data_IF_433745756925
#
_entry.id   IF_433745756925
#
_cell.length_a   1.000
_cell.length_b   1.000
_cell.length_c   1.000
_cell.angle_alpha   90.00
_cell.angle_beta   90.00
_cell.angle_gamma   90.00
#
_symmetry.space_group_name_H-M   'P 1'
#
loop_
_entity.id
_entity.type
_entity.pdbx_description
1 polymer ?
#
# COMPACT_ATOMS: atom_id res chain seq x y z
N UNK A 1 5.49 7.07 -6.83
CA UNK A 1 4.44 5.83 -5.55
C UNK A 1 5.22 5.35 -4.67
N UNK A 2 6.29 5.62 -4.82
CA UNK A 2 7.76 4.29 -4.35
C UNK A 2 8.78 5.81 -3.09
N UNK A 3 8.29 5.48 -2.19
CA UNK A 3 8.96 6.78 -1.52
C UNK A 3 10.34 6.49 -0.81
N UNK A 4 10.74 4.47 -0.88
CA UNK A 4 11.98 4.28 -0.38
C UNK A 4 11.69 4.20 1.04
N UNK A 5 13.04 5.05 2.10
CA UNK A 5 13.13 4.86 3.44
C UNK A 5 12.27 6.26 3.88
N UNK A 6 10.96 5.83 4.15
CA UNK A 6 10.36 6.81 5.50
C UNK A 6 9.63 6.18 6.36
N UNK A 7 9.24 6.49 7.02
CA UNK A 7 8.51 5.83 8.54
C UNK A 7 7.10 5.42 8.43
N UNK A 8 6.57 5.21 8.98
CA UNK A 8 4.77 4.89 8.45
C UNK A 8 4.17 6.45 9.19
N UNK A 9 4.99 7.07 10.02
CA UNK A 9 4.51 8.17 10.51
C UNK A 9 4.71 9.58 9.27
N UNK A 10 6.04 9.19 8.81
CA UNK A 10 6.17 10.33 7.55
C UNK A 10 5.02 10.17 6.43
N UNK A 11 4.90 8.76 6.12
CA UNK A 11 4.17 8.43 4.90
C UNK A 11 2.86 8.98 5.09
N UNK A 12 2.09 8.93 6.46
CA UNK A 12 1.20 9.41 7.09
C UNK A 12 0.74 10.67 7.04
N UNK A 13 1.97 11.59 7.32
CA UNK A 13 1.73 13.27 6.94
C UNK A 13 1.82 13.14 5.67
N UNK A 14 2.17 12.75 4.77
CA UNK A 14 2.55 12.82 3.24
C UNK A 14 1.27 12.68 2.60
N UNK A 15 0.82 11.51 2.88
CA UNK A 15 -0.90 11.40 2.40
C UNK A 15 -2.03 12.30 3.47
N UNK A 16 -1.51 12.61 4.24
CA UNK A 16 -2.75 13.86 5.17
C UNK A 16 -2.52 15.01 4.47
N UNK A 17 -1.32 15.75 3.94
CA UNK A 17 -1.06 16.71 3.05
C UNK A 17 -2.05 16.86 1.47
N UNK A 18 -1.81 15.80 1.28
CA UNK A 18 -2.35 15.31 -0.67
C UNK A 18 -4.00 15.06 -0.26
N UNK A 19 -4.72 14.42 1.05
CA UNK A 19 -5.50 14.79 1.34
C UNK A 19 -6.82 13.79 0.59
N UNK A 20 -6.44 12.86 -0.18
CA UNK A 20 -7.80 12.80 -1.61
C UNK A 20 -7.65 10.98 -0.95
N UNK A 21 -8.92 10.32 -0.95
CA UNK A 21 -9.04 9.36 -0.76
C UNK A 21 -8.34 8.47 -1.91
N UNK A 22 -7.58 7.28 -1.82
CA UNK A 22 -7.31 6.75 -2.69
C UNK A 22 -5.56 6.81 -3.27
N UNK A 23 -5.58 8.25 -2.51
CA UNK A 23 -3.93 8.29 -2.71
C UNK A 23 -2.92 7.14 -2.21
N UNK A 24 -2.15 6.36 -2.36
CA UNK A 24 -1.23 5.65 -1.51
C UNK A 24 0.78 6.10 -2.04
N UNK A 25 1.03 5.41 -0.83
CA UNK A 25 2.49 5.70 -1.39
C UNK A 25 3.00 4.10 -1.29
N UNK A 26 4.43 3.55 -1.36
CA UNK A 26 5.05 2.53 -0.86
C UNK A 26 6.26 2.77 -0.63
N UNK A 27 6.96 2.45 0.55
CA UNK A 27 7.86 2.42 1.08
C UNK A 27 8.55 1.01 1.67
N UNK A 28 9.80 0.93 2.02
CA UNK A 28 10.28 0.22 2.68
C UNK A 28 9.98 -0.21 4.51
N UNK A 29 9.85 -1.30 4.86
CA UNK A 29 9.36 -1.79 5.64
C UNK A 29 10.47 -1.19 6.63
N UNK A 30 9.89 -0.98 8.27
CA UNK A 30 11.01 -0.26 8.99
C UNK A 30 11.33 -1.73 9.75
N UNK A 31 10.74 -2.79 9.78
CA UNK A 31 11.34 -3.69 10.67
C UNK A 31 11.94 -5.18 9.93
N UNK A 32 10.93 -4.84 8.73
CA UNK A 32 12.28 -5.59 7.58
C UNK A 32 12.86 -5.63 6.78
N UNK A 33 14.39 -5.78 6.09
CA UNK A 33 14.62 -5.01 5.13
C UNK A 33 14.71 -5.05 3.51
N UNK A 34 14.21 -6.35 3.66
CA UNK A 34 13.98 -6.36 1.92
C UNK A 34 12.48 -6.72 1.88
N UNK A 35 11.61 -6.20 2.75
CA UNK A 35 9.38 -6.17 2.86
C UNK A 35 9.65 -4.52 2.97
N UNK A 36 8.24 -4.37 2.15
CA UNK A 36 7.60 -3.15 1.53
C UNK A 36 6.32 -2.83 2.32
N UNK A 37 5.62 -1.90 2.20
CA UNK A 37 4.51 -1.59 2.72
C UNK A 37 4.33 -0.88 1.90
N UNK A 38 2.44 -0.38 1.45
CA UNK A 38 1.46 0.52 1.02
C UNK A 38 0.81 1.02 2.25
N UNK A 39 0.81 2.37 2.05
CA UNK A 39 0.06 2.99 2.65
C UNK A 39 -0.62 3.80 1.73
N UNK A 40 -2.07 3.85 1.84
CA UNK A 40 -3.04 4.19 1.30
C UNK A 40 -3.84 5.08 1.94
N UNK A 41 -4.61 5.91 1.76
CA UNK A 41 -5.56 6.88 2.28
C UNK A 41 -6.93 7.28 2.28
N UNK A 42 -7.21 6.38 3.46
CA UNK A 42 -8.74 6.11 3.57
C UNK A 42 -9.57 7.14 4.15
N UNK A 43 -10.93 6.71 4.01
CA UNK A 43 -11.75 7.90 5.08
C UNK A 43 -11.62 8.16 6.49
N UNK A 44 -11.25 8.58 6.99
CA UNK A 44 -11.05 8.60 8.84
C UNK A 44 -9.88 8.50 9.24
N UNK A 45 -9.28 7.00 8.24
CA UNK A 45 -8.15 6.39 8.96
C UNK A 45 -7.36 5.78 7.80
N UNK A 46 -6.06 6.48 7.43
CA UNK A 46 -4.96 5.75 6.96
C UNK A 46 -4.58 3.96 6.96
N UNK A 47 -4.71 3.31 5.87
CA UNK A 47 -4.28 2.10 5.89
C UNK A 47 -3.22 1.45 5.32
N UNK A 48 -2.68 0.46 5.92
CA UNK A 48 -1.38 -0.02 5.62
C UNK A 48 -1.42 -1.45 5.55
N UNK A 49 -0.63 -1.72 4.65
CA UNK A 49 -0.09 -3.15 4.19
C UNK A 49 1.05 -3.85 3.80
N UNK A 50 1.01 -4.87 4.51
CA UNK A 50 2.54 -5.47 4.26
C UNK A 50 2.87 -5.93 2.63
N UNK A 51 3.84 -5.80 2.33
CA UNK A 51 4.15 -6.49 1.05
C UNK A 51 5.56 -7.67 1.43
N UNK A 52 5.64 -8.59 1.37
CA UNK A 52 6.25 -9.35 1.66
C UNK A 52 7.61 -9.60 0.11
N UNK A 53 8.65 -9.34 -0.02
CA UNK A 53 9.44 -10.13 -1.19
C UNK A 53 9.98 -11.07 -1.29
N UNK A 54 9.93 -12.34 -1.51
CA UNK A 54 10.16 -13.58 -2.08
C UNK A 54 10.46 -14.28 -3.19
N UNK A 55 11.98 -14.62 -3.00
CA UNK A 55 12.41 -14.60 -4.28
C UNK A 55 12.29 -14.47 -5.42
N UNK A 56 12.30 -12.82 -5.26
CA UNK A 56 11.83 -12.60 -7.03
C UNK A 56 10.20 -11.58 -7.40
N UNK A 57 9.16 -12.81 -6.24
CA UNK A 57 7.74 -12.33 -6.32
C UNK A 57 7.30 -11.35 -4.91
N UNK A 58 6.49 -10.31 -5.45
CA UNK A 58 5.98 -9.49 -4.01
C UNK A 58 4.72 -10.20 -3.39
N UNK A 59 4.70 -10.13 -2.36
CA UNK A 59 3.41 -11.13 -1.64
C UNK A 59 2.42 -9.87 -1.10
N UNK A 60 1.08 -9.63 -1.41
CA UNK A 60 0.37 -9.09 -0.34
C UNK A 60 -0.75 -10.11 -0.13
N UNK A 61 -0.86 -10.59 1.40
CA UNK A 61 -2.22 -11.05 2.03
C UNK A 61 -1.87 -12.37 0.72
N UNK A 62 -2.94 -12.79 0.15
CA UNK A 62 -2.70 -14.48 -0.29
C UNK A 62 -2.33 -14.12 -2.35
N UNK A 63 -1.95 -12.89 -2.18
CA UNK A 63 -1.83 -12.71 -3.52
C UNK A 63 0.21 -12.40 -3.94
N UNK A 64 0.43 -12.65 -4.61
CA UNK A 64 1.83 -12.52 -5.53
C UNK A 64 1.94 -12.19 -6.82
N UNK A 65 2.88 -11.14 -7.00
CA UNK A 65 3.23 -10.15 -8.50
C UNK A 65 4.51 -10.20 -9.01
N UNK A 66 4.54 -10.34 -9.91
CA UNK A 66 6.16 -10.32 -10.59
C UNK A 66 6.73 -9.16 -10.09
N UNK A 67 6.34 -8.07 -10.49
CA UNK A 67 6.69 -6.71 -10.02
C UNK A 67 5.82 -6.16 -9.01
N UNK A 68 5.84 -4.82 -8.37
CA UNK A 68 5.74 -3.97 -7.32
C UNK A 68 4.57 -3.36 -8.54
N UNK A 69 5.07 -2.42 -10.04
CA UNK A 69 4.02 -2.51 -11.01
C UNK A 69 3.03 -3.00 -11.15
N UNK A 70 3.08 -4.00 -11.13
CA UNK A 70 1.71 -5.15 -11.50
C UNK A 70 0.84 -5.27 -10.36
N UNK A 71 1.32 -5.11 -8.92
CA UNK A 71 0.69 -5.27 -8.12
C UNK A 71 -0.10 -3.81 -7.89
N UNK A 72 0.51 -2.55 -7.73
CA UNK A 72 -0.04 -1.26 -7.96
C UNK A 72 -1.46 -1.57 -9.24
N UNK A 73 -0.89 -2.12 -10.39
CA UNK A 73 -2.07 -2.07 -11.61
C UNK A 73 -3.62 -2.90 -11.18
N UNK A 74 -2.81 -3.82 -10.34
CA UNK A 74 -3.99 -5.24 -10.48
C UNK A 74 -4.75 -4.26 -9.12
N UNK A 75 -4.19 -3.69 -8.25
CA UNK A 75 -5.25 -2.72 -7.59
C UNK A 75 -6.04 -1.41 -7.65
N UNK A 76 -5.71 -1.05 -8.56
CA UNK A 76 -6.39 -0.11 -9.36
C UNK A 76 -7.45 -0.29 -10.16
N UNK A 77 -7.87 -1.82 -10.32
CA UNK A 77 -8.82 -1.95 -11.10
C UNK A 77 -9.57 -2.96 -9.92
N UNK A 78 -8.98 -3.72 -9.15
CA UNK A 78 -9.44 -4.38 -7.96
C UNK A 78 -9.62 -3.83 -6.37
N UNK A 79 -10.58 -4.57 -5.50
CA UNK A 79 -10.58 -3.47 -4.01
C UNK A 79 -9.30 -3.84 -3.72
N UNK A 80 -8.44 -3.48 -2.64
CA UNK A 80 -7.26 -3.32 -2.02
C UNK A 80 -7.40 -4.19 -0.89
N UNK A 81 -8.70 -3.39 -0.37
CA UNK A 81 -9.37 -3.66 1.08
C UNK A 81 -10.96 -3.01 0.94
N UNK A 82 -11.83 -4.42 1.49
CA UNK A 82 -13.30 -4.54 1.51
C UNK A 82 -13.71 -3.82 2.42
N UNK A 83 -14.49 -3.40 3.24
CA UNK A 83 -14.66 -2.97 4.53
C UNK A 83 -16.08 -4.28 4.98
N UNK A 84 -16.64 -3.95 6.27
CA UNK A 84 -17.44 -4.71 6.93
C UNK A 84 -18.69 -4.39 6.34
N UNK A 85 -18.76 -2.80 5.85
CA UNK A 85 -20.12 -2.69 5.38
C UNK A 85 -20.02 -2.39 3.74
N UNK A 86 -19.24 -3.22 3.06
CA UNK A 86 -19.23 -3.22 1.46
C UNK A 86 -18.20 -2.46 1.41
N UNK A 87 -17.73 -1.42 1.59
CA UNK A 87 -16.60 0.05 0.84
C UNK A 87 -15.42 -1.05 0.41
N UNK A 88 -15.02 -0.30 -0.81
CA UNK A 88 -14.10 -0.96 -1.39
C UNK A 88 -13.08 -0.11 -1.49
N UNK A 89 -12.06 0.00 -1.54
CA UNK A 89 -10.99 0.63 -1.46
C UNK A 89 -9.91 0.69 -2.44
N UNK A 90 -9.15 0.93 -3.53
CA UNK A 90 -8.71 1.04 -4.54
C UNK A 90 -7.24 1.96 -4.47
N UNK A 91 -6.46 1.71 -4.58
CA UNK A 91 -4.85 2.37 -5.09
C UNK A 91 -5.35 3.19 -7.00
N UNK A 92 -4.99 4.33 -6.42
CA UNK A 92 -5.53 5.69 -7.37
C UNK A 92 -4.57 5.95 -8.09
#
# INVERSE_FOLDING_TARGET
>A
WYYGKVTRHQAEMALNERGHEGDFLIRDSESSPNDFSVSLKAQGKNKHFKVQLKETVYCIGQRKFSTMEELVEHYKKAPIFTSEQGEKLYLV
#
